data_IF_586572599247
#
_entry.id   IF_586572599247
#
_cell.length_a   1.000
_cell.length_b   1.000
_cell.length_c   1.000
_cell.angle_alpha   90.00
_cell.angle_beta   90.00
_cell.angle_gamma   90.00
#
_symmetry.space_group_name_H-M   'P 1'
#
loop_
_entity.id
_entity.type
_entity.pdbx_description
1 polymer ?
#
# COMPACT_ATOMS: atom_id res chain seq x y z
N UNK A 1 -4.13 -18.52 15.78
CA UNK A 1 -3.90 -18.49 15.05
C UNK A 1 -3.21 -17.10 14.53
N UNK A 2 -2.30 -16.41 14.23
CA UNK A 2 -2.49 -15.21 13.71
C UNK A 2 -2.37 -15.56 12.07
N UNK A 3 -3.84 -14.74 11.71
CA UNK A 3 -4.32 -15.00 10.07
C UNK A 3 -3.14 -15.04 9.07
N UNK A 4 -3.52 -15.82 8.32
CA UNK A 4 -2.42 -16.43 7.18
C UNK A 4 -2.35 -15.36 6.65
N UNK A 5 -1.41 -14.31 6.77
CA UNK A 5 -0.75 -13.34 6.15
C UNK A 5 -0.40 -13.93 4.35
N UNK A 6 -1.34 -12.92 3.39
CA UNK A 6 -1.08 -13.33 1.81
C UNK A 6 0.13 -13.39 1.56
N UNK A 7 1.19 -13.89 0.55
CA UNK A 7 2.58 -13.67 0.31
C UNK A 7 3.15 -11.83 0.12
N UNK A 8 2.33 -11.43 -0.48
CA UNK A 8 2.00 -10.36 -0.90
C UNK A 8 2.38 -9.28 0.58
N UNK A 9 1.53 -9.61 1.07
CA UNK A 9 0.89 -9.06 2.98
C UNK A 9 2.58 -9.40 3.40
N UNK A 10 2.71 -10.31 3.61
CA UNK A 10 4.22 -10.47 4.33
C UNK A 10 5.62 -9.67 3.46
N UNK A 11 5.58 -9.76 2.55
CA UNK A 11 6.97 -8.71 1.97
C UNK A 11 6.27 -7.07 1.85
N UNK A 12 5.06 -6.95 1.92
CA UNK A 12 4.89 -5.27 1.83
C UNK A 12 5.21 -5.18 3.98
N UNK A 13 4.97 -6.14 4.51
CA UNK A 13 5.35 -5.76 6.22
C UNK A 13 6.90 -5.57 6.42
N UNK A 14 7.47 -6.85 5.09
CA UNK A 14 8.88 -6.93 5.90
C UNK A 14 9.48 -5.48 5.05
N UNK A 15 9.29 -5.08 3.79
CA UNK A 15 9.79 -4.04 3.20
C UNK A 15 9.41 -2.72 4.57
N UNK A 16 8.45 -2.61 4.82
CA UNK A 16 7.51 -1.76 6.28
C UNK A 16 8.06 -2.04 7.45
N UNK A 17 9.25 -3.29 7.60
CA UNK A 17 9.88 -2.95 8.67
C UNK A 17 11.46 -2.70 8.33
N UNK A 18 11.68 -2.54 7.55
CA UNK A 18 12.83 -1.65 6.61
C UNK A 18 13.01 -0.40 6.98
N UNK A 19 11.49 0.09 6.68
CA UNK A 19 11.07 1.44 6.47
C UNK A 19 10.44 1.92 6.99
N UNK A 20 10.20 1.63 8.56
CA UNK A 20 9.34 2.59 9.63
C UNK A 20 8.51 3.73 9.57
N UNK A 21 9.92 4.63 8.96
CA UNK A 21 9.51 6.08 9.10
C UNK A 21 9.03 6.53 7.57
N UNK A 22 8.52 5.76 6.82
CA UNK A 22 8.30 5.96 5.45
C UNK A 22 6.93 5.59 5.04
N UNK A 23 5.85 5.78 4.88
CA UNK A 23 4.55 5.57 4.00
C UNK A 23 5.15 4.94 2.66
N UNK A 24 4.75 3.64 2.93
CA UNK A 24 5.04 2.53 2.03
C UNK A 24 3.91 2.70 0.80
N UNK A 25 3.99 3.18 -0.68
CA UNK A 25 3.58 2.66 -1.69
C UNK A 25 3.83 1.55 -2.32
N UNK A 26 3.08 0.63 -2.41
CA UNK A 26 3.04 -0.97 -3.08
C UNK A 26 2.41 -0.76 -4.30
N UNK A 27 3.16 -0.88 -5.46
CA UNK A 27 2.19 -0.78 -6.98
C UNK A 27 1.78 -2.46 -7.11
N UNK A 28 0.41 -2.28 -7.00
CA UNK A 28 -0.42 -3.51 -7.65
C UNK A 28 -0.75 -3.28 -8.63
N UNK A 29 -0.46 -3.82 -10.09
CA UNK A 29 -1.19 -3.48 -11.04
C UNK A 29 -0.96 -1.46 -12.11
N UNK A 30 -2.45 -1.18 -11.78
CA UNK A 30 -2.39 0.23 -12.46
C UNK A 30 -2.67 1.30 -11.28
N UNK A 31 -2.49 0.50 -10.00
CA UNK A 31 -2.35 1.43 -8.77
C UNK A 31 -1.01 1.06 -7.40
N UNK A 32 -1.01 2.12 -6.91
CA UNK A 32 0.26 2.22 -5.50
C UNK A 32 -0.89 2.32 -4.55
N UNK A 33 -0.99 1.01 -3.70
CA UNK A 33 -1.44 0.47 -2.72
C UNK A 33 -0.88 0.81 -1.19
N UNK A 34 -1.57 1.51 -0.06
CA UNK A 34 -0.91 1.30 1.30
C UNK A 34 -1.80 0.59 1.72
N UNK A 35 -1.23 0.00 3.20
CA UNK A 35 -1.99 -0.31 3.89
C UNK A 35 -2.05 0.12 5.50
N UNK A 36 -2.57 -0.87 6.48
CA UNK A 36 -2.75 -0.83 7.40
C UNK A 36 -2.42 1.39 7.96
N UNK A 37 -1.24 1.41 9.09
CA UNK A 37 -1.81 2.90 9.28
C UNK A 37 -1.15 3.51 8.40
N UNK A 38 -0.30 3.43 7.02
CA UNK A 38 -0.31 4.00 6.30
C UNK A 38 -1.21 4.45 5.50
N UNK A 39 -2.53 3.46 5.41
CA UNK A 39 -3.52 3.65 4.72
C UNK A 39 -4.40 4.85 5.22
N UNK A 40 -4.46 4.91 6.38
CA UNK A 40 -4.94 5.64 7.13
C UNK A 40 -4.65 7.23 7.17
N UNK A 41 -3.27 7.33 7.38
CA UNK A 41 -2.63 8.37 7.44
C UNK A 41 -2.28 8.79 6.49
N UNK A 42 -2.23 8.25 4.75
CA UNK A 42 -2.49 8.62 3.58
C UNK A 42 -4.03 9.46 3.25
N UNK A 43 -4.70 8.15 3.65
CA UNK A 43 -6.25 8.56 3.36
C UNK A 43 -6.17 10.02 3.96
N UNK A 44 -6.18 10.36 5.03
CA UNK A 44 -6.52 11.94 6.11
C UNK A 44 -5.68 13.23 5.32
N UNK A 45 -4.31 12.71 5.24
CA UNK A 45 -3.21 13.88 4.72
C UNK A 45 -4.16 13.98 3.13
N UNK A 46 -4.34 13.36 2.34
CA UNK A 46 -4.46 13.13 0.93
C UNK A 46 -6.01 13.28 0.63
N UNK A 47 -6.68 13.27 1.18
CA UNK A 47 -8.19 12.76 0.84
C UNK A 47 -8.42 11.62 -0.06
N UNK A 48 -7.70 10.47 0.19
CA UNK A 48 -8.28 9.71 -0.20
C UNK A 48 -9.70 8.86 0.60
N UNK A 49 -10.01 7.79 -0.61
CA UNK A 49 -11.27 6.72 -0.23
C UNK A 49 -10.34 5.50 0.98
N UNK A 50 -10.42 5.80 2.28
CA UNK A 50 -10.06 4.79 3.27
C UNK A 50 -11.17 3.12 3.03
N UNK A 51 -10.69 2.32 2.09
CA UNK A 51 -11.57 0.61 2.02
C UNK A 51 -10.87 -0.23 2.80
N UNK A 52 -10.51 -1.18 2.77
CA UNK A 52 -10.59 -2.34 3.30
C UNK A 52 -10.19 -4.10 2.35
N UNK A 53 -9.43 -4.37 2.59
CA UNK A 53 -9.01 -5.51 1.23
C UNK A 53 -9.56 -6.67 1.65
N UNK A 54 -10.07 -7.37 3.31
CA UNK A 54 -10.45 -8.36 3.34
C UNK A 54 -11.94 -8.29 3.28
N UNK A 55 -12.64 -7.66 2.23
CA UNK A 55 -13.94 -7.35 2.54
C UNK A 55 -14.99 -8.69 2.62
N UNK A 56 -14.75 -9.46 2.52
CA UNK A 56 -15.55 -10.86 3.25
C UNK A 56 -15.15 -11.37 4.50
N UNK A 57 -13.86 -10.96 5.17
CA UNK A 57 -13.54 -11.29 6.67
C UNK A 57 -14.80 -10.45 7.66
N UNK A 58 -14.65 -10.36 8.96
CA UNK A 58 -14.89 -10.02 10.06
C UNK A 58 -14.71 -8.77 10.34
N UNK A 59 -14.85 -7.77 10.72
CA UNK A 59 -14.22 -5.98 10.59
C UNK A 59 -13.54 -5.86 10.90
N UNK A 60 -12.77 -6.41 12.41
CA UNK A 60 -11.93 -6.54 13.45
C UNK A 60 -10.59 -7.19 12.22
N UNK A 61 -10.87 -8.48 11.57
CA UNK A 61 -10.27 -8.91 11.05
C UNK A 61 -9.55 -7.96 9.11
N UNK A 62 -10.28 -6.93 8.96
CA UNK A 62 -9.92 -6.25 8.11
C UNK A 62 -8.54 -5.19 7.97
N UNK A 63 -7.82 -5.69 7.06
CA UNK A 63 -6.62 -4.79 7.16
C UNK A 63 -7.21 -3.38 6.19
N UNK A 64 -7.02 -2.18 6.91
CA UNK A 64 -7.48 -0.94 6.07
C UNK A 64 -6.21 -0.88 5.05
N UNK A 65 -7.19 -0.27 3.45
CA UNK A 65 -6.20 0.01 2.55
C UNK A 65 -6.40 1.13 1.74
N UNK A 66 -6.11 2.23 1.41
CA UNK A 66 -6.18 2.88 0.35
C UNK A 66 -5.27 3.05 -1.03
N UNK A 67 -5.53 3.42 -1.79
CA UNK A 67 -4.61 3.71 -3.18
C UNK A 67 -4.73 5.12 -4.13
N UNK A 68 -3.59 5.14 -4.82
CA UNK A 68 -4.07 6.02 -5.99
C UNK A 68 -3.40 5.71 -7.46
N UNK A 69 -4.33 6.31 -8.36
CA UNK A 69 -3.40 5.54 -9.59
C UNK A 69 -2.21 5.44 -10.29
N UNK A 70 -1.53 4.44 -10.71
CA UNK A 70 -0.45 5.06 -11.02
C UNK A 70 0.30 6.62 -11.63
N UNK A 71 -0.27 6.96 -12.61
CA UNK A 71 -0.13 8.05 -13.48
C UNK A 71 -0.31 9.19 -13.02
N UNK A 72 -1.11 9.14 -11.78
CA UNK A 72 -1.12 9.94 -11.02
C UNK A 72 -0.27 10.12 -9.57
N UNK A 73 0.49 9.43 -9.59
CA UNK A 73 1.08 9.06 -7.87
C UNK A 73 1.62 10.31 -7.65
N UNK A 74 2.47 10.86 -8.85
CA UNK A 74 3.46 11.60 -8.48
C UNK A 74 2.97 13.02 -8.00
N UNK A 75 1.57 13.63 -7.79
CA UNK A 75 1.12 14.84 -7.53
C UNK A 75 0.91 14.59 -6.18
N UNK A 76 0.17 12.93 -5.82
CA UNK A 76 0.09 12.60 -4.42
C UNK A 76 1.49 12.14 -3.47
N UNK A 77 3.20 11.65 -3.90
CA UNK A 77 3.71 12.00 -3.41
C UNK A 77 4.44 13.25 -2.92
N UNK A 78 4.45 14.36 -4.00
CA UNK A 78 4.60 15.66 -3.95
C UNK A 78 4.33 16.27 -2.64
N UNK A 79 2.46 15.94 -2.50
CA UNK A 79 2.07 16.34 -1.41
C UNK A 79 1.88 16.21 0.01
N UNK A 80 2.67 14.71 0.12
CA UNK A 80 2.94 13.97 1.38
C UNK A 80 4.43 14.66 1.40
N UNK A 81 5.26 14.85 0.40
CA UNK A 81 6.64 15.47 1.12
C UNK A 81 6.70 16.75 1.31
N UNK A 82 5.54 17.48 0.94
CA UNK A 82 5.21 18.97 1.28
C UNK A 82 4.91 19.28 2.86
N UNK A 83 4.00 18.08 3.34
CA UNK A 83 3.75 17.69 4.56
C UNK A 83 5.24 17.29 5.38
N UNK A 84 6.24 16.39 4.97
CA UNK A 84 7.33 16.37 5.88
C UNK A 84 7.16 14.83 5.61
N UNK A 85 6.52 14.16 5.08
CA UNK A 85 6.51 12.58 5.12
C UNK A 85 7.66 12.32 4.32
N UNK A 86 8.07 10.89 4.74
CA UNK A 86 9.18 10.61 3.68
C UNK A 86 8.07 9.59 2.96
N UNK A 87 8.18 8.81 1.55
CA UNK A 87 7.54 7.90 0.99
C UNK A 87 8.21 6.84 0.53
N UNK A 88 8.27 6.24 0.76
CA UNK A 88 8.67 4.49 -0.06
C UNK A 88 8.21 3.79 -1.68
N UNK A 89 8.10 3.71 -2.49
CA UNK A 89 7.76 3.22 -3.39
C UNK A 89 8.50 2.02 -3.80
N UNK A 90 7.73 1.13 -3.67
CA UNK A 90 7.79 -0.50 -4.18
C UNK A 90 7.28 -1.37 -5.30
N UNK A 91 8.22 -1.04 -6.37
CA UNK A 91 7.84 -0.95 -8.27
C UNK A 91 8.11 -2.69 -8.04
N UNK A 92 6.95 -3.13 -8.84
CA UNK A 92 6.81 -4.46 -9.12
C UNK A 92 7.56 -4.70 -10.37
N UNK A 93 8.90 -5.32 -10.17
CA UNK A 93 9.48 -5.30 -11.20
C UNK A 93 8.93 -6.43 -11.96
N UNK A 94 8.85 -7.36 -12.24
CA UNK A 94 8.39 -8.33 -13.16
C UNK A 94 7.20 -7.64 -13.69
N UNK A 95 6.84 -8.10 -15.42
CA UNK A 95 5.86 -8.01 -16.29
C UNK A 95 4.83 -8.57 -15.61
N UNK A 96 3.56 -8.05 -15.09
CA UNK A 96 2.33 -8.95 -14.96
C UNK A 96 1.93 -9.84 -16.01
N UNK A 97 2.44 -9.84 -17.16
CA UNK A 97 1.90 -10.13 -18.56
C UNK A 97 2.69 -11.71 -18.63
N UNK A 98 3.86 -11.59 -17.86
CA UNK A 98 5.13 -13.15 -18.00
C UNK A 98 4.90 -13.89 -16.93
N UNK A 99 4.56 -13.05 -15.46
CA UNK A 99 4.43 -13.71 -14.16
C UNK A 99 3.40 -14.98 -14.07
N UNK A 100 4.09 -16.28 -13.96
CA UNK A 100 3.57 -17.26 -13.64
C UNK A 100 3.14 -17.31 -12.10
N UNK A 101 2.34 -16.87 -11.16
CA UNK A 101 2.54 -16.33 -9.65
C UNK A 101 2.35 -14.95 -9.34
N UNK A 102 1.99 -14.76 -8.24
CA UNK A 102 1.43 -13.87 -7.59
C UNK A 102 3.11 -12.94 -7.30
N UNK A 103 2.22 -12.19 -8.73
CA UNK A 103 3.84 -10.82 -8.33
C UNK A 103 3.17 -9.59 -7.29
#
# INVERSE_FOLDING_TARGET
MPGETTPMMKQYLQMKAEHPDCILMFRLGDFYEMFNEDAKLASQELDLTLTTRDRNKPKEERTPMCGVPYHSVEAYIARLIAKGYKVAICEQMEDPATAKGLV
#
